data_IF_143405982416
#
_entry.id   IF_143405982416
#
_cell.length_a   1.000
_cell.length_b   1.000
_cell.length_c   1.000
_cell.angle_alpha   90.00
_cell.angle_beta   90.00
_cell.angle_gamma   90.00
#
_symmetry.space_group_name_H-M   'P 1'
#
loop_
_entity.id
_entity.type
_entity.pdbx_description
1 polymer ?
#
# COMPACT_ATOMS: atom_id res chain seq x y z
N UNK A 1 -4.34 -37.03 1.32
CA UNK A 1 -3.41 -35.46 0.56
C UNK A 1 -4.22 -34.26 1.31
N UNK A 2 -3.60 -33.53 1.98
CA UNK A 2 -4.15 -32.41 2.82
C UNK A 2 -4.22 -31.31 1.68
N UNK A 3 -5.90 -30.59 2.15
CA UNK A 3 -6.02 -29.46 1.22
C UNK A 3 -5.32 -28.34 2.05
N UNK A 4 -4.15 -27.90 1.19
CA UNK A 4 -3.81 -26.52 1.67
C UNK A 4 -4.72 -25.68 1.70
N UNK A 5 -5.71 -25.20 2.50
CA UNK A 5 -6.17 -24.02 2.56
C UNK A 5 -5.45 -22.55 2.53
N UNK A 6 -5.55 -22.18 0.93
CA UNK A 6 -5.40 -21.23 0.52
C UNK A 6 -6.61 -20.54 1.39
N UNK A 7 -6.31 -19.28 1.88
CA UNK A 7 -6.71 -18.18 2.60
C UNK A 7 -6.70 -17.69 1.28
N UNK A 8 -9.05 -17.24 1.09
CA UNK A 8 -8.55 -16.21 -0.09
C UNK A 8 -8.38 -15.11 0.30
N UNK A 9 -7.09 -14.44 -0.34
CA UNK A 9 -7.35 -12.84 -0.43
C UNK A 9 -8.47 -11.93 -0.72
N UNK A 10 -8.62 -11.22 0.68
CA UNK A 10 -9.98 -10.57 0.90
C UNK A 10 -10.06 -9.61 -0.09
N UNK A 11 -11.64 -9.75 -0.38
CA UNK A 11 -12.34 -9.02 -1.76
C UNK A 11 -11.63 -7.43 -1.73
N UNK A 12 -11.21 -7.04 -2.60
CA UNK A 12 -10.53 -5.37 -2.81
C UNK A 12 -11.77 -4.36 -2.36
N UNK A 13 -12.84 -4.48 -1.61
CA UNK A 13 -13.68 -3.24 -1.31
C UNK A 13 -13.02 -3.54 0.04
N UNK A 14 -12.62 -4.15 0.76
CA UNK A 14 -12.45 -4.36 2.48
C UNK A 14 -10.70 -3.72 2.49
N UNK A 15 -10.23 -3.32 1.65
CA UNK A 15 -8.91 -3.26 1.93
C UNK A 15 -8.80 -1.18 2.35
N UNK A 16 -8.02 -0.80 3.45
CA UNK A 16 -8.42 0.60 3.12
C UNK A 16 -7.73 1.66 1.76
N UNK A 17 -8.10 2.69 1.88
CA UNK A 17 -8.44 3.48 1.21
C UNK A 17 -7.44 4.57 1.40
N UNK A 18 -6.53 5.44 0.62
CA UNK A 18 -5.84 6.42 1.10
C UNK A 18 -5.64 7.75 0.37
N UNK A 19 -6.51 8.65 0.51
CA UNK A 19 -6.91 10.52 -0.40
C UNK A 19 -5.42 11.31 -0.49
N UNK A 20 -4.71 11.14 0.47
CA UNK A 20 -3.22 11.72 0.86
C UNK A 20 -3.86 12.88 1.17
N UNK A 21 -5.30 12.96 2.03
CA UNK A 21 -6.00 14.81 2.38
C UNK A 21 -5.02 14.97 3.54
N UNK A 22 -5.00 13.85 5.04
CA UNK A 22 -4.70 14.27 6.25
C UNK A 22 -4.19 12.88 6.66
N UNK A 23 -2.63 13.43 7.86
CA UNK A 23 -1.93 12.62 7.88
C UNK A 23 -1.88 11.27 8.91
N UNK A 24 -2.97 11.85 9.66
CA UNK A 24 -3.37 10.34 10.31
C UNK A 24 -3.86 9.03 9.40
N UNK A 25 -4.63 9.72 8.55
CA UNK A 25 -4.61 8.08 7.52
C UNK A 25 -3.54 7.07 7.00
N UNK A 26 -2.25 8.37 7.36
CA UNK A 26 -1.04 7.40 6.00
C UNK A 26 -0.55 6.28 6.89
N UNK A 27 -0.48 6.61 8.47
CA UNK A 27 -0.19 5.20 9.44
C UNK A 27 -0.95 4.66 9.49
N UNK A 28 -2.57 4.58 9.41
CA UNK A 28 -3.50 3.17 9.28
C UNK A 28 -3.34 2.79 8.15
N UNK A 29 -3.43 3.66 7.22
CA UNK A 29 -2.98 2.86 5.68
C UNK A 29 -1.41 1.72 5.72
N UNK A 30 -0.42 2.26 6.38
CA UNK A 30 0.51 1.50 6.76
C UNK A 30 -0.04 0.14 7.32
N UNK A 31 -0.24 0.25 8.29
CA UNK A 31 -0.75 -0.92 9.08
C UNK A 31 -1.98 -1.49 8.26
N UNK A 32 -2.76 -1.25 8.14
CA UNK A 32 -3.91 -1.68 7.54
C UNK A 32 -3.06 -2.46 6.26
N UNK A 33 -2.24 -2.21 5.32
CA UNK A 33 -1.48 -3.27 4.54
C UNK A 33 -0.79 -3.86 5.16
N UNK A 34 -0.22 -3.54 6.30
CA UNK A 34 0.93 -4.95 7.36
C UNK A 34 -0.04 -5.72 7.76
N UNK A 35 -1.07 -5.65 8.07
CA UNK A 35 -2.02 -6.12 8.95
C UNK A 35 -2.64 -7.27 7.69
N UNK A 36 -2.98 -6.75 6.80
CA UNK A 36 -2.94 -7.76 5.38
C UNK A 36 -1.69 -8.52 4.61
N UNK A 37 -0.61 -8.12 4.58
CA UNK A 37 0.30 -8.90 4.34
C UNK A 37 0.70 -9.70 5.26
N UNK A 38 0.74 -9.70 6.57
CA UNK A 38 0.78 -10.88 7.85
C UNK A 38 -0.26 -11.89 7.86
N UNK A 39 -1.90 -11.60 7.56
CA UNK A 39 -3.06 -12.26 7.74
C UNK A 39 -3.07 -13.19 6.97
N UNK A 40 -2.26 -13.05 5.63
CA UNK A 40 -2.73 -13.69 4.46
C UNK A 40 -1.34 -14.31 3.33
N UNK A 41 -0.02 -13.93 4.47
CA UNK A 41 1.51 -14.33 3.86
C UNK A 41 1.07 -13.51 2.04
N UNK A 42 1.37 -12.13 1.97
CA UNK A 42 1.03 -11.60 0.59
C UNK A 42 2.52 -11.23 0.19
N UNK A 43 3.00 -11.89 -0.80
CA UNK A 43 4.17 -11.35 -1.21
C UNK A 43 4.28 -9.50 -1.91
N UNK A 44 5.13 -9.25 -2.28
CA UNK A 44 5.12 -7.52 -2.13
C UNK A 44 4.93 -7.06 -3.46
N UNK A 45 4.80 -8.31 -4.52
CA UNK A 45 4.39 -7.75 -5.88
C UNK A 45 3.26 -7.63 -6.14
N UNK A 46 2.08 -8.82 -5.33
CA UNK A 46 0.85 -8.36 -5.61
C UNK A 46 0.20 -7.45 -4.70
N UNK A 47 0.55 -7.33 -3.81
CA UNK A 47 0.70 -5.64 -2.53
C UNK A 47 0.78 -4.39 -3.37
N UNK A 48 1.82 -4.37 -4.29
CA UNK A 48 2.52 -3.04 -5.01
C UNK A 48 1.57 -3.21 -6.17
N UNK A 49 1.32 -4.17 -6.64
CA UNK A 49 0.11 -3.69 -7.92
C UNK A 49 -1.40 -3.18 -7.65
N UNK A 50 -1.79 -3.76 -6.64
CA UNK A 50 -2.87 -2.91 -6.21
C UNK A 50 -3.20 -1.75 -5.72
N UNK A 51 -1.81 -0.94 -5.81
CA UNK A 51 -1.73 0.36 -5.28
C UNK A 51 -2.25 1.50 -5.90
N UNK A 52 -2.59 0.98 -7.17
CA UNK A 52 -3.28 1.99 -8.28
C UNK A 52 -5.22 1.89 -7.79
N UNK A 53 -5.58 0.64 -6.85
CA UNK A 53 -6.61 0.83 -6.47
C UNK A 53 -6.83 1.59 -5.28
N UNK A 54 -5.90 1.29 -4.49
CA UNK A 54 -6.27 1.87 -3.19
C UNK A 54 -5.85 3.31 -3.13
N UNK A 55 -4.82 3.61 -4.03
CA UNK A 55 -3.93 5.39 -3.23
C UNK A 55 -5.29 6.31 -4.64
N UNK A 56 -5.84 7.13 -3.57
CA UNK A 56 -7.37 8.07 -4.84
C UNK A 56 -6.11 9.32 -4.12
N UNK A 57 -7.14 9.95 -5.07
CA UNK A 57 -6.82 11.79 -5.30
C UNK A 57 -4.97 12.15 -5.36
N UNK A 58 -4.68 12.99 -4.02
CA UNK A 58 -3.11 13.20 -4.28
C UNK A 58 -2.32 12.08 -4.08
N UNK A 59 -2.56 11.39 -3.38
CA UNK A 59 -1.42 10.30 -3.20
C UNK A 59 -1.89 9.28 -4.42
N UNK A 60 -2.64 9.34 -5.49
CA UNK A 60 -2.87 8.51 -6.68
C UNK A 60 -1.81 8.97 -7.40
N UNK A 61 -1.81 10.39 -7.51
CA UNK A 61 -0.75 11.67 -8.55
C UNK A 61 0.46 11.01 -8.32
N UNK A 62 0.64 11.22 -6.63
CA UNK A 62 2.19 10.57 -5.80
C UNK A 62 2.59 9.51 -6.33
N UNK A 63 1.77 8.32 -6.57
CA UNK A 63 2.04 7.26 -6.92
C UNK A 63 2.34 7.25 -8.69
N UNK A 64 1.26 7.47 -9.18
CA UNK A 64 2.20 7.66 -10.75
C UNK A 64 3.15 7.87 -11.17
N UNK A 65 3.54 9.19 -10.12
CA UNK A 65 4.84 9.98 -10.39
C UNK A 65 5.86 9.25 -10.22
N UNK A 66 6.08 8.03 -8.58
CA UNK A 66 7.22 7.59 -8.21
C UNK A 66 7.07 6.43 -9.19
N UNK A 67 6.24 5.54 -9.75
CA UNK A 67 6.13 4.03 -10.46
C UNK A 67 6.47 4.51 -11.90
N UNK A 68 6.56 5.70 -12.64
CA UNK A 68 7.17 6.45 -13.91
C UNK A 68 9.18 6.04 -13.63
N UNK A 69 9.01 7.29 -12.44
CA UNK A 69 10.55 6.96 -12.31
C UNK A 69 11.14 5.75 -11.79
N UNK A 70 10.76 5.05 -10.86
CA UNK A 70 11.67 4.07 -9.76
C UNK A 70 11.03 2.77 -10.40
N UNK A 71 10.27 2.46 -11.42
CA UNK A 71 9.29 1.56 -11.73
C UNK A 71 8.89 0.18 -10.40
N UNK A 72 9.04 -0.83 -10.89
CA UNK A 72 8.68 -1.50 -9.63
C UNK A 72 9.64 -1.99 -8.41
N UNK A 73 9.11 -1.46 -7.42
CA UNK A 73 9.71 -1.22 -6.26
C UNK A 73 9.04 -2.32 -4.94
N UNK A 74 9.43 -2.90 -3.87
CA UNK A 74 9.18 -3.50 -3.05
C UNK A 74 7.98 -2.48 -2.47
N UNK A 75 7.67 -3.55 -0.92
CA UNK A 75 6.74 -2.64 -0.39
C UNK A 75 7.72 -2.19 1.01
N UNK A 76 8.89 -2.94 1.49
CA UNK A 76 9.76 -2.03 1.82
C UNK A 76 10.16 -0.68 1.57
N UNK A 77 10.29 -0.28 0.29
CA UNK A 77 10.72 0.79 -0.48
C UNK A 77 9.44 1.53 -0.52
N UNK A 78 8.63 1.82 -0.75
CA UNK A 78 7.24 2.02 -1.24
C UNK A 78 6.80 2.77 0.62
N UNK A 79 6.95 2.01 1.74
CA UNK A 79 6.87 2.33 3.17
C UNK A 79 7.47 3.29 3.22
N UNK A 80 9.17 3.45 3.06
CA UNK A 80 9.64 4.38 3.02
C UNK A 80 9.61 5.36 2.43
N UNK A 81 9.36 5.56 1.74
CA UNK A 81 8.62 6.63 0.54
C UNK A 81 7.48 8.03 1.44
N UNK A 82 6.49 6.66 1.54
CA UNK A 82 4.94 7.08 2.75
C UNK A 82 5.89 7.74 3.93
N UNK A 83 6.82 7.21 4.74
CA UNK A 83 7.28 7.90 5.42
C UNK A 83 8.03 8.90 5.12
N UNK A 84 9.34 8.89 4.63
CA UNK A 84 9.76 10.35 4.01
C UNK A 84 9.32 11.40 3.46
N UNK A 85 8.60 11.17 2.48
CA UNK A 85 7.57 12.64 2.17
C UNK A 85 6.78 13.44 3.27
N UNK A 86 5.95 12.56 4.06
CA UNK A 86 5.09 12.74 5.53
C UNK A 86 5.86 13.34 6.56
N UNK A 87 6.75 12.80 7.01
CA UNK A 87 8.02 13.35 8.08
C UNK A 87 8.59 14.95 7.75
N UNK A 88 9.25 15.06 6.40
CA UNK A 88 9.35 16.15 5.54
C UNK A 88 8.13 17.45 5.85
N UNK A 89 7.33 17.41 6.63
CA UNK A 89 6.41 18.53 7.06
C UNK A 89 6.58 20.09 6.79
N UNK A 90 7.26 20.05 5.59
CA UNK A 90 7.45 22.01 5.17
C UNK A 90 6.95 21.77 3.25
N UNK A 91 5.70 21.96 3.38
CA UNK A 91 4.93 22.19 2.27
C UNK A 91 5.23 23.31 1.63
#
# INVERSE_FOLDING_TARGET
MGQEFFKEVPKLKEWPHLSGEAEYYNMEFIRGIYMIKEEFELPDILVTERFNTWFTKSAHRLYIKLRQVHEHQSWTWWKTQSIKKWANNSW
#
